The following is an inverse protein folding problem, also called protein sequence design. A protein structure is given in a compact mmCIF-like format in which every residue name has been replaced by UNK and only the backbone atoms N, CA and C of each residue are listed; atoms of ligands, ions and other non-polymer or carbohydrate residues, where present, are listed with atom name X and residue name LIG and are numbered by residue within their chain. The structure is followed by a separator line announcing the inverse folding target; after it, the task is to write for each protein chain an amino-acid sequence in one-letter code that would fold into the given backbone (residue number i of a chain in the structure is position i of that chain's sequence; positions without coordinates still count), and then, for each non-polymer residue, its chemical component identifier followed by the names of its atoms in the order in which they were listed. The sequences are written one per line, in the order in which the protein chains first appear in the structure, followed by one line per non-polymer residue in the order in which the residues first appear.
data_IF_446141078320
#
_entry.id   IF_446141078320
#
_cell.length_a   1.000
_cell.length_b   1.000
_cell.length_c   1.000
_cell.angle_alpha   90.00
_cell.angle_beta   90.00
_cell.angle_gamma   90.00
#
_symmetry.space_group_name_H-M   'P 1'
#
loop_
_entity.id
_entity.type
_entity.pdbx_description
1 polymer ?
#
# COMPACT_ATOMS: atom_id res chain seq x y z
N UNK A 1 51.85 4.72 12.58
CA UNK A 1 51.45 3.66 13.63
C UNK A 1 52.25 3.90 14.41
N UNK A 2 51.25 4.75 15.54
CA UNK A 2 52.26 5.39 16.71
C UNK A 2 51.58 4.62 18.21
N UNK A 3 52.31 4.71 19.22
CA UNK A 3 51.80 4.31 20.29
C UNK A 3 51.37 4.82 20.72
N UNK A 4 49.57 5.16 21.11
CA UNK A 4 48.79 6.33 21.72
C UNK A 4 47.74 5.15 22.78
N UNK A 5 47.65 3.87 22.64
CA UNK A 5 46.53 3.36 22.80
C UNK A 5 47.27 2.23 24.64
N UNK A 6 48.40 2.12 25.06
CA UNK A 6 48.65 1.47 26.19
C UNK A 6 48.48 2.71 27.07
N UNK A 7 48.14 3.67 27.74
CA UNK A 7 48.11 4.47 28.82
C UNK A 7 46.79 4.26 29.70
N UNK A 8 45.59 4.43 28.50
CA UNK A 8 44.42 4.17 29.10
C UNK A 8 43.81 2.64 29.93
N UNK A 9 45.01 1.83 30.22
CA UNK A 9 44.48 0.71 31.24
C UNK A 9 45.91 0.36 32.77
N UNK A 10 46.63 1.48 32.79
CA UNK A 10 47.74 1.64 33.55
C UNK A 10 47.81 2.58 34.51
N UNK A 11 46.39 2.99 34.93
CA UNK A 11 46.56 4.36 36.03
C UNK A 11 45.56 3.98 37.06
N UNK A 12 45.29 2.49 37.21
CA UNK A 12 44.69 1.87 38.64
C UNK A 12 45.19 1.73 39.79
N UNK A 13 46.67 2.57 40.05
CA UNK A 13 47.09 2.00 41.31
C UNK A 13 47.75 3.44 42.01
N UNK A 14 47.46 4.80 41.38
CA UNK A 14 47.99 5.72 42.43
C UNK A 14 47.09 6.80 42.60
N UNK A 15 45.99 6.79 42.26
CA UNK A 15 45.06 8.25 43.10
C UNK A 15 43.70 7.57 43.69
N UNK A 16 43.41 6.94 44.58
CA UNK A 16 42.09 6.12 45.06
C UNK A 16 40.88 7.38 45.07
N UNK A 17 40.82 7.92 44.76
CA UNK A 17 40.58 9.36 44.14
C UNK A 17 39.89 9.68 43.20
N UNK A 18 40.11 9.64 42.02
CA UNK A 18 39.75 9.57 40.56
C UNK A 18 39.47 8.29 39.87
N UNK A 19 39.52 7.13 40.13
CA UNK A 19 38.82 5.58 40.07
C UNK A 19 37.62 5.59 40.04
N UNK A 20 36.98 6.26 41.49
CA UNK A 20 35.56 6.76 41.53
C UNK A 20 34.77 7.25 41.09
N UNK A 21 35.38 9.06 40.32
CA UNK A 21 35.13 9.33 39.62
C UNK A 21 34.81 9.22 38.41
N UNK A 22 35.69 7.84 37.82
CA UNK A 22 35.49 7.75 36.35
C UNK A 22 33.86 6.58 36.79
N UNK A 23 33.91 5.93 37.46
CA UNK A 23 33.13 4.91 37.99
C UNK A 23 31.85 5.28 37.86
N UNK A 24 31.75 6.71 38.54
CA UNK A 24 30.58 7.10 38.90
C UNK A 24 30.13 7.96 37.71
N UNK A 25 30.86 8.94 36.79
CA UNK A 25 30.74 9.69 35.22
C UNK A 25 30.35 8.51 34.42
N UNK A 26 30.87 7.16 34.29
CA UNK A 26 30.36 5.85 33.62
C UNK A 26 29.15 5.38 33.98
N UNK A 27 28.74 5.26 35.14
CA UNK A 27 27.75 4.99 35.63
C UNK A 27 26.64 5.88 35.26
N UNK A 28 26.26 6.98 35.37
CA UNK A 28 25.51 8.13 35.02
C UNK A 28 25.50 8.39 33.40
N UNK A 29 26.77 8.12 32.57
CA UNK A 29 26.50 8.06 31.02
C UNK A 29 25.38 6.48 30.78
N UNK A 30 25.61 5.64 31.46
CA UNK A 30 25.01 4.42 31.66
C UNK A 30 23.55 4.79 31.92
N UNK A 31 23.34 5.13 32.90
CA UNK A 31 21.81 5.67 33.62
C UNK A 31 21.23 6.55 32.41
N UNK A 32 21.80 7.91 32.11
CA UNK A 32 21.15 8.53 30.69
C UNK A 32 21.23 8.25 29.54
N UNK A 33 21.89 7.22 28.83
CA UNK A 33 21.77 5.94 27.91
C UNK A 33 20.58 5.32 28.11
N UNK A 34 20.29 4.43 28.98
CA UNK A 34 19.04 3.69 29.36
C UNK A 34 18.00 4.33 29.79
N UNK A 35 17.63 5.91 30.10
CA UNK A 35 16.44 6.49 30.17
C UNK A 35 16.13 7.09 28.47
N UNK A 36 17.33 7.25 27.66
CA UNK A 36 17.34 7.99 26.47
C UNK A 36 16.15 7.07 25.40
N UNK A 37 16.99 5.34 25.75
CA UNK A 37 16.41 4.33 24.84
C UNK A 37 15.27 4.13 25.63
N UNK A 38 14.86 3.90 26.56
CA UNK A 38 13.37 3.71 27.05
C UNK A 38 12.95 4.98 26.62
N UNK A 39 12.90 6.14 26.49
CA UNK A 39 12.17 7.00 25.80
C UNK A 39 12.16 6.89 24.55
N UNK A 40 12.96 6.52 23.87
CA UNK A 40 12.61 5.94 22.00
C UNK A 40 11.64 4.98 21.70
N UNK A 41 11.60 3.86 22.82
CA UNK A 41 10.88 3.20 22.90
C UNK A 41 9.51 3.36 22.85
N UNK A 42 8.93 4.20 23.93
CA UNK A 42 7.95 4.42 23.94
C UNK A 42 7.36 5.34 23.17
N UNK A 43 8.22 6.37 22.43
CA UNK A 43 7.66 7.12 21.08
C UNK A 43 7.87 6.28 20.08
N UNK A 44 8.30 5.25 20.15
CA UNK A 44 8.25 4.31 18.89
C UNK A 44 6.84 3.72 18.66
N UNK A 45 6.69 3.28 20.11
CA UNK A 45 5.14 2.50 20.30
C UNK A 45 3.55 2.92 19.93
N UNK A 46 4.27 4.40 20.50
CA UNK A 46 3.08 5.52 20.11
C UNK A 46 2.77 5.67 18.83
N UNK A 47 4.10 5.60 18.02
CA UNK A 47 3.81 6.32 16.69
C UNK A 47 2.77 4.85 16.15
N UNK A 48 3.63 3.37 16.25
CA UNK A 48 3.12 2.22 15.89
C UNK A 48 1.16 2.69 16.31
N UNK A 49 1.02 2.49 17.28
CA UNK A 49 -0.49 2.82 18.10
C UNK A 49 -1.53 4.04 17.26
N UNK A 50 -0.98 4.74 16.50
CA UNK A 50 -1.31 5.79 15.59
C UNK A 50 -1.29 5.52 14.53
N UNK A 51 -1.14 4.50 14.20
CA UNK A 51 -0.49 4.31 12.27
C UNK A 51 -1.72 3.28 11.75
N UNK A 52 -2.76 3.93 10.73
CA UNK A 52 -3.25 3.74 10.68
C UNK A 52 -3.32 2.54 9.76
N UNK A 53 -3.89 1.17 9.77
CA UNK A 53 -3.55 -0.13 8.60
C UNK A 53 -5.02 0.74 7.83
N UNK A 54 -4.04 0.41 6.54
CA UNK A 54 -5.30 0.54 5.24
C UNK A 54 -4.69 -0.54 4.49
N UNK A 55 -6.21 -1.64 4.22
CA UNK A 55 -5.93 -2.59 3.39
C UNK A 55 -7.52 -2.72 2.57
N UNK A 56 -7.83 -2.82 1.49
CA UNK A 56 -9.04 -3.16 0.45
C UNK A 56 -9.00 -4.61 -0.52
N UNK A 57 -9.88 -5.55 -0.28
CA UNK A 57 -10.17 -6.36 -1.85
C UNK A 57 -11.56 -6.14 -1.76
N UNK A 58 -12.03 -5.61 -3.10
CA UNK A 58 -13.50 -5.75 -3.62
C UNK A 58 -13.42 -6.44 -4.78
N UNK A 59 -14.40 -7.28 -5.34
CA UNK A 59 -14.40 -7.93 -7.09
C UNK A 59 -15.69 -7.91 -7.14
N UNK A 60 -16.18 -7.96 -8.70
CA UNK A 60 -17.58 -8.00 -9.24
C UNK A 60 -18.44 -9.37 -9.44
N UNK A 61 -19.64 -9.27 -8.20
CA UNK A 61 -20.01 -10.80 -7.89
C UNK A 61 -20.78 -11.10 -9.30
N UNK A 62 -20.76 -10.69 -10.61
CA UNK A 62 -21.45 -11.03 -11.58
C UNK A 62 -20.24 -10.52 -12.77
N UNK A 63 -20.90 -11.41 -14.05
CA UNK A 63 -20.01 -10.39 -15.60
C UNK A 63 -21.19 -9.38 -15.86
N UNK A 64 -20.62 -8.81 -16.58
CA UNK A 64 -20.96 -6.76 -16.69
C UNK A 64 -21.20 -7.15 -18.10
N UNK A 65 -21.97 -6.74 -18.80
CA UNK A 65 -22.15 -6.55 -20.60
C UNK A 65 -21.55 -5.43 -20.31
N UNK A 66 -20.67 -5.53 -21.71
CA UNK A 66 -20.49 -4.22 -22.13
C UNK A 66 -20.67 -3.60 -22.81
N UNK A 67 -22.22 -3.23 -23.59
CA UNK A 67 -23.35 -2.43 -23.50
C UNK A 67 -24.14 -1.37 -22.16
N UNK A 68 -23.60 -2.25 -21.48
CA UNK A 68 -23.98 -1.34 -19.91
C UNK A 68 -23.07 -0.30 -19.74
N UNK A 69 -22.24 -0.38 -20.33
CA UNK A 69 -20.44 0.44 -19.97
C UNK A 69 -20.28 1.62 -21.02
N UNK A 70 -20.21 2.67 -20.72
CA UNK A 70 -20.06 4.21 -20.96
C UNK A 70 -18.53 4.18 -20.62
N UNK A 71 -17.60 4.90 -21.60
CA UNK A 71 -16.83 5.56 -21.39
C UNK A 71 -16.20 6.20 -20.55
N UNK A 72 -15.08 6.01 -19.05
CA UNK A 72 -14.94 6.93 -18.17
C UNK A 72 -16.24 6.37 -17.28
N UNK A 73 -16.79 5.30 -17.18
CA UNK A 73 -17.71 5.25 -15.96
C UNK A 73 -16.79 4.34 -15.19
N UNK A 74 -17.54 4.23 -13.68
CA UNK A 74 -16.59 3.80 -12.48
C UNK A 74 -17.28 2.17 -12.83
N UNK A 75 -15.85 1.60 -12.21
CA UNK A 75 -16.49 -0.02 -11.84
C UNK A 75 -16.64 -0.36 -10.29
N UNK A 76 -17.68 -0.11 -9.50
CA UNK A 76 -18.24 -0.39 -8.80
C UNK A 76 -18.50 -2.21 -8.19
N UNK A 77 -17.37 -2.66 -7.81
CA UNK A 77 -17.08 -4.05 -7.27
C UNK A 77 -17.97 -4.61 -5.71
N UNK A 78 -19.41 -4.63 -6.38
CA UNK A 78 -19.96 -5.12 -5.20
C UNK A 78 -19.86 -6.23 -4.28
N UNK A 79 -19.02 -6.81 -4.22
CA UNK A 79 -18.30 -8.01 -3.03
C UNK A 79 -16.75 -7.27 -2.33
N UNK A 80 -17.32 -6.80 -1.10
CA UNK A 80 -15.94 -6.70 -0.52
C UNK A 80 -15.58 -7.47 0.68
N UNK A 81 -14.00 -8.16 0.36
CA UNK A 81 -13.83 -9.10 1.40
C UNK A 81 -13.10 -8.31 2.66
N UNK A 82 -12.12 -7.42 2.31
CA UNK A 82 -11.34 -6.53 2.91
C UNK A 82 -11.56 -5.21 2.97
N UNK A 83 -11.51 -4.55 4.52
CA UNK A 83 -11.58 -2.95 4.23
C UNK A 83 -11.23 -2.64 5.06
N UNK A 84 -9.78 -2.66 5.68
CA UNK A 84 -9.39 -2.34 6.99
C UNK A 84 -8.91 -1.07 6.31
N UNK A 85 -9.42 0.06 8.13
CA UNK A 85 -9.32 1.16 7.43
C UNK A 85 -10.27 2.21 6.63
N UNK A 86 -11.47 1.39 5.85
CA UNK A 86 -13.17 1.48 5.53
C UNK A 86 -12.59 2.58 4.40
N UNK A 87 -11.84 2.81 3.49
CA UNK A 87 -11.56 3.66 2.52
C UNK A 87 -11.79 3.24 1.10
N UNK A 88 -12.55 1.67 1.03
CA UNK A 88 -13.52 1.30 -0.10
C UNK A 88 -14.89 1.60 0.50
N UNK A 89 -15.45 2.47 -0.46
CA UNK A 89 -17.53 2.52 -0.77
C UNK A 89 -17.38 1.77 -1.91
N UNK A 90 -18.59 0.70 -1.36
CA UNK A 90 -19.06 -0.18 -2.03
C UNK A 90 -20.38 0.47 -2.86
N UNK A 91 -20.40 1.23 -2.25
CA UNK A 91 -21.71 2.32 -3.47
C UNK A 91 -21.41 2.90 -4.58
N UNK A 92 -20.07 3.30 -4.61
CA UNK A 92 -19.79 4.34 -5.85
C UNK A 92 -18.22 3.82 -6.07
N UNK A 93 -17.91 2.44 -6.15
CA UNK A 93 -16.54 1.80 -6.43
C UNK A 93 -15.46 2.82 -6.26
N UNK A 94 -15.13 3.61 -5.33
CA UNK A 94 -13.98 4.78 -4.53
C UNK A 94 -13.54 3.66 -3.72
N UNK A 95 -12.28 4.26 -3.42
CA UNK A 95 -11.37 4.31 -2.34
C UNK A 95 -10.83 5.54 -1.94
N UNK A 96 -11.25 6.08 -0.88
CA UNK A 96 -10.82 7.40 -0.61
C UNK A 96 -9.94 6.98 0.43
N UNK A 97 -8.35 7.37 0.50
CA UNK A 97 -7.45 7.75 0.79
C UNK A 97 -7.40 7.74 2.70
N UNK A 98 -7.53 7.35 3.64
CA UNK A 98 -7.78 7.78 5.17
C UNK A 98 -6.76 8.22 5.40
N UNK A 99 -5.12 8.30 5.00
CA UNK A 99 -3.90 8.61 5.64
C UNK A 99 -3.26 8.97 4.47
N UNK A 100 -2.43 9.91 4.14
CA UNK A 100 -0.97 9.96 3.33
C UNK A 100 -0.32 8.81 3.65
N UNK A 101 0.51 8.73 2.63
CA UNK A 101 0.95 6.90 2.71
C UNK A 101 1.82 6.84 0.82
N UNK A 102 2.40 5.96 0.61
CA UNK A 102 2.46 4.99 -0.14
C UNK A 102 1.58 3.57 -0.31
N UNK A 103 1.31 4.34 -1.29
CA UNK A 103 -0.36 2.47 -1.57
C UNK A 103 0.33 1.63 -2.80
N UNK A 104 0.02 0.34 -2.81
CA UNK A 104 -0.14 -0.59 -3.61
C UNK A 104 -1.32 -0.86 -4.39
N UNK A 105 -2.22 -0.67 -5.43
CA UNK A 105 -3.12 -0.64 -6.02
C UNK A 105 -2.86 -1.91 -7.12
N UNK A 106 -3.83 -3.20 -6.95
CA UNK A 106 -3.66 -3.73 -7.94
C UNK A 106 -5.42 -4.35 -8.79
N UNK A 107 -5.22 -4.06 -10.17
CA UNK A 107 -6.40 -4.35 -10.70
C UNK A 107 -6.93 -5.63 -11.92
N UNK A 108 -7.86 -5.95 -11.92
CA UNK A 108 -7.76 -7.31 -12.73
C UNK A 108 -9.02 -7.20 -13.85
N UNK A 109 -9.14 -7.94 -14.95
CA UNK A 109 -9.73 -7.50 -15.88
C UNK A 109 -9.63 -8.70 -16.56
N UNK A 110 -11.17 -9.53 -16.94
CA UNK A 110 -10.78 -10.55 -17.85
C UNK A 110 -12.15 -10.42 -19.33
N UNK A 111 -11.95 -10.51 -20.49
CA UNK A 111 -12.55 -10.15 -21.68
C UNK A 111 -12.86 -11.41 -22.07
N UNK A 112 -13.85 -11.78 -22.20
CA UNK A 112 -14.58 -13.28 -22.83
C UNK A 112 -14.86 -13.42 -24.22
N UNK A 113 -14.81 -13.60 -25.60
CA UNK A 113 -15.59 -14.61 -26.34
C UNK A 113 -15.60 -12.99 -27.19
N UNK A 114 -14.16 -12.95 -28.16
CA UNK A 114 -14.54 -11.96 -28.97
C UNK A 114 -14.87 -10.48 -28.20
N UNK A 115 -14.38 -10.29 -27.38
CA UNK A 115 -14.45 -9.25 -26.22
C UNK A 115 -13.12 -8.12 -25.99
N UNK A 116 -13.10 -6.92 -25.89
CA UNK A 116 -12.25 -6.36 -25.46
C UNK A 116 -12.42 -5.33 -24.37
N UNK A 117 -11.34 -4.79 -23.69
CA UNK A 117 -11.89 -3.72 -22.55
C UNK A 117 -10.53 -3.01 -21.77
N UNK A 118 -10.07 -1.59 -22.11
CA UNK A 118 -9.05 -0.95 -21.76
C UNK A 118 -9.95 -0.27 -20.09
N UNK A 119 -9.13 -0.61 -18.68
CA UNK A 119 -9.47 -0.38 -17.60
C UNK A 119 -8.29 0.80 -17.00
N UNK A 120 -8.87 2.14 -16.38
CA UNK A 120 -7.93 3.13 -16.27
C UNK A 120 -7.97 2.98 -14.40
N UNK A 121 -6.93 3.10 -14.20
CA UNK A 121 -6.31 3.39 -12.52
C UNK A 121 -6.35 5.26 -12.69
N UNK A 122 -7.01 5.52 -12.09
CA UNK A 122 -7.36 6.95 -11.76
C UNK A 122 -6.81 7.95 -10.35
N UNK A 123 -6.25 8.56 -10.15
CA UNK A 123 -6.27 9.30 -8.86
C UNK A 123 -6.52 10.51 -9.06
N UNK A 124 -8.10 11.19 -8.88
CA UNK A 124 -8.72 12.16 -8.68
C UNK A 124 -9.07 13.15 -9.59
N UNK A 125 -8.27 11.68 -10.64
CA UNK A 125 -9.29 12.82 -12.82
C UNK A 125 -7.93 12.28 -13.37
N UNK A 126 -6.58 11.97 -12.69
CA UNK A 126 -5.73 11.83 -13.47
C UNK A 126 -5.34 10.27 -14.02
N UNK A 127 -5.24 9.88 -15.01
CA UNK A 127 -4.67 8.91 -15.49
C UNK A 127 -3.64 8.35 -14.70
N UNK A 128 -3.22 6.98 -14.00
CA UNK A 128 -2.12 6.94 -13.44
C UNK A 128 -1.71 5.29 -13.84
N UNK A 129 -2.40 4.63 -14.60
CA UNK A 129 -2.23 3.06 -14.85
C UNK A 129 -3.54 2.83 -16.19
N UNK A 130 -2.97 1.76 -17.17
CA UNK A 130 -4.03 1.31 -17.56
C UNK A 130 -3.79 0.01 -17.60
N UNK A 131 -5.01 -0.96 -17.54
CA UNK A 131 -4.76 -1.91 -17.92
C UNK A 131 -5.57 -2.25 -19.81
N UNK A 132 -5.10 -3.75 -20.55
CA UNK A 132 -6.13 -4.27 -21.74
C UNK A 132 -6.03 -5.39 -21.62
N UNK A 133 -8.05 -5.78 -21.34
CA UNK A 133 -7.88 -7.42 -21.53
C UNK A 133 -8.66 -6.83 -22.50
N UNK A 134 -7.78 -8.55 -23.41
CA UNK A 134 -8.48 -8.04 -25.06
C UNK A 134 -8.31 -9.64 -25.98
N UNK A 135 -9.64 -10.10 -25.67
CA UNK A 135 -9.72 -11.63 -26.98
C UNK A 135 -10.08 -10.69 -28.07
N UNK A 136 -10.14 -9.79 -28.25
CA UNK A 136 -10.36 -9.33 -29.91
C UNK A 136 -11.77 -10.04 -30.69
N UNK A 137 -10.47 -11.06 -31.85
CA UNK A 137 -11.46 -11.40 -32.60
C UNK A 137 -11.15 -13.16 -32.43
N UNK A 138 -11.10 -13.46 -31.26
CA UNK A 138 -10.45 -14.62 -30.67
C UNK A 138 -11.58 -15.18 -30.03
N UNK A 139 -12.54 -16.56 -29.93
CA UNK A 139 -13.72 -16.84 -29.11
C UNK A 139 -12.89 -17.40 -28.06
N UNK A 140 -12.07 -16.73 -26.99
CA UNK A 140 -11.46 -17.15 -25.76
C UNK A 140 -10.93 -16.23 -24.46
N UNK A 141 -10.35 -16.75 -23.61
CA UNK A 141 -9.94 -15.54 -22.73
C UNK A 141 -9.21 -14.81 -22.18
N UNK A 142 -9.26 -13.55 -22.16
CA UNK A 142 -8.23 -12.98 -22.35
C UNK A 142 -8.03 -11.88 -20.88
N UNK A 143 -6.97 -12.10 -20.02
CA UNK A 143 -7.21 -11.69 -18.93
C UNK A 143 -5.91 -10.63 -18.93
N UNK A 144 -6.38 -9.26 -17.99
CA UNK A 144 -4.99 -7.91 -18.14
C UNK A 144 -5.40 -7.88 -16.22
N UNK A 145 -3.59 -7.19 -15.82
CA UNK A 145 -3.62 -7.15 -15.00
C UNK A 145 -2.88 -6.05 -14.59
N UNK A 146 -3.27 -5.13 -13.89
CA UNK A 146 -2.33 -4.00 -13.61
C UNK A 146 -1.50 -3.92 -11.90
N UNK A 147 -0.57 -3.89 -11.66
CA UNK A 147 -0.08 -3.28 -10.21
C UNK A 147 0.81 -1.60 -9.95
N UNK A 148 0.36 -1.07 -9.36
CA UNK A 148 1.04 0.27 -9.58
C UNK A 148 0.86 0.91 -8.10
N UNK A 149 2.32 0.81 -7.82
CA UNK A 149 2.64 1.92 -6.79
C UNK A 149 2.54 3.63 -6.72
N UNK A 150 1.70 3.91 -6.06
CA UNK A 150 1.15 5.93 -5.59
C UNK A 150 1.30 6.24 -4.92
N UNK A 151 1.99 7.52 -4.75
CA UNK A 151 2.00 8.03 -3.54
C UNK A 151 0.61 8.78 -3.92
N UNK A 152 -0.05 9.09 -2.29
CA UNK A 152 -1.45 9.33 -2.15
C UNK A 152 -1.44 9.71 -0.82
N UNK A 153 -2.23 11.14 -1.14
CA UNK A 153 -2.81 11.78 0.41
C UNK A 153 -3.93 11.67 0.85
N UNK A 154 -4.09 11.78 2.34
CA UNK A 154 -5.77 11.44 2.62
C UNK A 154 -6.50 12.43 1.73
N UNK A 155 -8.14 12.17 1.84
CA UNK A 155 -8.71 11.88 0.90
C UNK A 155 -8.88 12.16 -0.43
N UNK A 156 -7.33 11.71 -1.13
CA UNK A 156 -7.30 11.68 -2.27
C UNK A 156 -8.58 9.99 -2.77
N UNK A 157 -8.85 10.50 -3.70
CA UNK A 157 -9.66 9.32 -4.64
C UNK A 157 -8.61 8.42 -5.74
N UNK A 158 -9.35 7.39 -5.39
CA UNK A 158 -8.60 6.22 -6.46
C UNK A 158 -10.24 5.76 -6.70
N UNK A 159 -10.16 5.39 -8.36
CA UNK A 159 -11.18 4.43 -8.36
C UNK A 159 -10.65 3.81 -9.92
N UNK A 160 -11.16 3.10 -10.08
CA UNK A 160 -11.07 1.87 -11.55
C UNK A 160 -12.35 2.09 -12.69
N UNK A 161 -12.26 3.01 -13.87
CA UNK A 161 -12.50 3.40 -14.98
C UNK A 161 -12.92 2.65 -16.07
N UNK A 162 -13.66 2.67 -16.78
CA UNK A 162 -13.24 2.08 -18.43
C UNK A 162 -13.10 3.00 -18.96
N UNK A 163 -11.64 2.12 -19.93
CA UNK A 163 -11.22 3.52 -20.72
C UNK A 163 -11.37 3.53 -22.03
N UNK A 164 -10.99 4.17 -22.99
CA UNK A 164 -11.52 4.34 -24.20
C UNK A 164 -12.08 3.38 -24.93
N UNK A 165 -11.65 2.29 -24.90
CA UNK A 165 -11.73 0.90 -26.13
C UNK A 165 -12.30 -0.32 -25.37
N UNK A 166 -13.06 -0.40 -25.82
CA UNK A 166 -14.61 -1.27 -25.61
C UNK A 166 -15.03 -1.76 -26.44
N UNK A 167 -15.17 -3.39 -26.58
CA UNK A 167 -16.00 -3.59 -27.01
C UNK A 167 -16.11 -5.35 -27.42
N UNK A 168 -17.01 -5.73 -27.93
CA UNK A 168 -17.72 -7.36 -27.74
C UNK A 168 -18.92 -7.65 -26.72
N UNK A 169 -19.27 -8.64 -26.06
CA UNK A 169 -20.48 -8.43 -25.21
C UNK A 169 -19.98 -8.64 -23.69
N UNK A 170 -19.19 -9.00 -23.16
CA UNK A 170 -19.20 -9.90 -21.75
C UNK A 170 -17.61 -9.50 -21.38
N UNK A 171 -17.44 -8.78 -20.06
CA UNK A 171 -16.11 -8.63 -19.08
C UNK A 171 -16.80 -9.86 -17.78
N UNK A 172 -16.05 -10.95 -17.57
CA UNK A 172 -16.57 -11.72 -17.00
C UNK A 172 -15.81 -11.98 -15.73
N UNK A 173 -16.94 -12.18 -14.73
CA UNK A 173 -15.97 -12.21 -13.26
C UNK A 173 -17.58 -13.31 -12.83
N UNK A 174 -16.78 -14.46 -12.46
CA UNK A 174 -17.62 -15.63 -11.81
C UNK A 174 -16.95 -16.55 -11.11
N UNK A 175 -17.21 -18.18 -10.89
CA UNK A 175 -16.21 -18.93 -10.61
C UNK A 175 -14.75 -19.56 -11.27
N UNK A 176 -14.46 -19.11 -12.25
CA UNK A 176 -13.05 -19.07 -13.40
C UNK A 176 -12.68 -17.64 -13.10
N UNK A 177 -12.78 -16.85 -12.82
CA UNK A 177 -12.31 -15.53 -12.61
C UNK A 177 -12.69 -14.47 -11.95
N UNK A 178 -11.76 -13.55 -11.44
CA UNK A 178 -12.84 -12.31 -10.71
C UNK A 178 -12.31 -10.90 -11.04
N UNK A 179 -13.33 -10.08 -12.05
CA UNK A 179 -12.86 -8.54 -11.81
C UNK A 179 -12.46 -7.84 -10.74
N UNK A 180 -11.49 -7.58 -10.43
CA UNK A 180 -11.66 -7.41 -8.72
C UNK A 180 -10.15 -5.89 -8.82
N UNK A 181 -10.89 -5.41 -7.70
CA UNK A 181 -10.05 -4.75 -7.68
C UNK A 181 -9.11 -4.05 -6.07
N UNK A 182 -8.18 -4.31 -5.39
CA UNK A 182 -7.62 -4.21 -4.38
C UNK A 182 -6.15 -3.52 -4.16
N UNK A 183 -5.97 -3.10 -2.78
CA UNK A 183 -4.80 -2.35 -2.44
C UNK A 183 -4.40 -2.02 -0.85
N UNK A 184 -3.29 -1.78 -0.45
CA UNK A 184 -2.89 -1.63 0.66
C UNK A 184 -1.74 -0.46 0.16
N UNK A 185 -1.82 -0.18 1.96
CA UNK A 185 -1.17 1.12 2.13
C UNK A 185 0.67 0.23 2.63
N UNK A 186 1.83 0.83 2.04
CA UNK A 186 3.13 0.18 1.87
C UNK A 186 3.60 0.79 3.28
N UNK A 187 3.63 2.17 3.11
CA UNK A 187 4.45 3.28 3.74
C UNK A 187 3.74 4.29 4.67
#
# INVERSE_FOLDING_TARGET
MSWSCLWAVCACLLVGVGAEETCDAQREEMENTICSLCAQRVDSRLKDMGKIQVAFFAYMSNNILISSLSANKTFVYDRVETNVGNGYDVTTGYFVAPEDGVYAFHVTTLARDKSHCSVELVQNEEIKDIGWADAMDHPDRASASTFTILRVKAGDVIRVRVGQAKGGNLLESNQYARLSFSGFKIV
#
